data_IF_620128006397
#
_entry.id   IF_620128006397
#
_cell.length_a   1.000
_cell.length_b   1.000
_cell.length_c   1.000
_cell.angle_alpha   90.00
_cell.angle_beta   90.00
_cell.angle_gamma   90.00
#
_symmetry.space_group_name_H-M   'P 1'
#
loop_
_entity.id
_entity.type
_entity.pdbx_description
1 polymer ?
#
# COMPACT_ATOMS: atom_id res chain seq x y z
N UNK A 1 -2.87 10.87 5.18
CA UNK A 1 -2.76 9.08 5.31
C UNK A 1 -3.57 8.79 5.47
N UNK A 2 -3.73 7.25 4.54
CA UNK A 2 -5.13 6.70 4.45
C UNK A 2 -5.07 5.43 5.80
N UNK A 3 -6.18 5.08 6.06
CA UNK A 3 -6.72 3.95 6.66
C UNK A 3 -7.30 3.09 6.54
N UNK A 4 -7.62 3.27 5.12
CA UNK A 4 -8.65 2.32 4.25
C UNK A 4 -8.33 1.48 3.59
N UNK A 5 -7.07 1.86 2.61
CA UNK A 5 -7.14 1.34 1.42
C UNK A 5 -7.78 0.99 0.54
N UNK A 6 -7.36 0.89 -0.70
CA UNK A 6 -8.49 -0.03 -1.31
C UNK A 6 -7.83 -0.72 -2.97
N UNK A 7 -8.89 -1.64 -3.32
CA UNK A 7 -9.00 -2.52 -4.48
C UNK A 7 -9.69 -1.68 -5.43
N UNK A 8 -9.55 -2.40 -6.72
CA UNK A 8 -10.78 -2.09 -7.73
C UNK A 8 -12.01 -2.70 -8.15
N UNK A 9 -12.65 -2.62 -8.01
CA UNK A 9 -14.19 -3.73 -8.17
C UNK A 9 -14.54 -3.83 -6.68
N UNK A 10 -15.20 -4.90 -6.75
CA UNK A 10 -15.74 -5.22 -5.70
C UNK A 10 -16.15 -7.13 -5.70
N UNK A 11 -15.70 -7.62 -4.74
CA UNK A 11 -16.50 -9.50 -5.24
C UNK A 11 -17.55 -9.71 -5.05
N UNK A 12 -18.58 -8.81 -4.04
CA UNK A 12 -19.64 -9.29 -3.12
C UNK A 12 -20.71 -8.31 -3.06
N UNK A 13 -20.59 -7.78 -3.74
CA UNK A 13 -21.68 -6.13 -3.99
C UNK A 13 -22.50 -6.41 -5.10
N UNK A 14 -23.68 -6.15 -5.17
CA UNK A 14 -24.60 -6.62 -6.85
C UNK A 14 -24.78 -5.19 -7.13
N UNK A 15 -24.30 -4.26 -6.79
CA UNK A 15 -24.40 -2.95 -7.70
C UNK A 15 -22.68 -2.49 -8.21
N UNK A 16 -22.68 -1.56 -8.98
CA UNK A 16 -21.40 -1.48 -9.75
C UNK A 16 -20.35 -0.45 -8.31
N UNK A 17 -19.96 -1.32 -7.59
CA UNK A 17 -18.97 -0.32 -7.21
C UNK A 17 -17.32 -0.40 -7.77
N UNK A 18 -17.36 0.94 -7.94
CA UNK A 18 -15.69 1.11 -8.55
C UNK A 18 -14.36 1.01 -7.51
N UNK A 19 -14.52 0.85 -6.33
CA UNK A 19 -13.59 0.60 -5.42
C UNK A 19 -13.81 -0.19 -4.41
N UNK A 20 -13.73 -1.03 -3.78
CA UNK A 20 -13.97 -1.68 -2.33
C UNK A 20 -12.47 -2.08 -1.31
N UNK A 21 -12.68 -2.08 -0.08
CA UNK A 21 -11.45 -2.27 1.08
C UNK A 21 -10.44 -3.32 0.30
N UNK A 22 -9.03 -2.90 0.39
CA UNK A 22 -7.89 -3.92 -0.05
C UNK A 22 -8.04 -5.03 1.43
N UNK A 23 -8.97 -6.03 1.21
CA UNK A 23 -9.45 -7.39 2.24
C UNK A 23 -7.93 -8.09 2.54
N UNK A 24 -7.33 -8.47 1.48
CA UNK A 24 -6.24 -8.83 1.68
C UNK A 24 -4.97 -8.55 2.57
N UNK A 25 -4.86 -6.95 2.56
CA UNK A 25 -4.19 -6.02 3.54
C UNK A 25 -4.96 -6.03 4.54
N UNK A 26 -5.98 -6.40 5.16
CA UNK A 26 -6.76 -5.85 6.16
C UNK A 26 -6.81 -6.60 7.52
N UNK A 27 -6.08 -6.36 8.17
CA UNK A 27 -4.94 -6.97 9.21
C UNK A 27 -6.32 -7.83 10.55
N UNK A 28 -7.53 -7.06 10.37
CA UNK A 28 -9.29 -7.60 11.27
C UNK A 28 -9.49 -8.63 10.20
N UNK A 29 -9.13 -8.82 8.84
CA UNK A 29 -9.61 -9.81 8.56
C UNK A 29 -8.50 -11.13 7.56
N UNK A 30 -7.30 -10.74 8.25
CA UNK A 30 -6.31 -11.85 8.05
C UNK A 30 -6.67 -13.19 8.44
N UNK A 31 -7.52 -13.85 9.41
CA UNK A 31 -8.00 -14.84 9.62
C UNK A 31 -9.05 -15.46 8.84
N UNK A 32 -10.15 -14.56 7.79
CA UNK A 32 -11.37 -15.11 7.16
C UNK A 32 -10.85 -14.84 5.75
N UNK A 33 -9.55 -14.13 5.02
CA UNK A 33 -8.63 -14.09 3.93
C UNK A 33 -8.15 -14.80 3.37
N UNK A 34 -8.39 -15.95 2.69
CA UNK A 34 -7.42 -16.96 2.17
C UNK A 34 -6.02 -16.59 1.43
N UNK A 35 -6.34 -15.40 0.52
CA UNK A 35 -5.20 -14.60 0.43
C UNK A 35 -4.61 -13.37 1.20
N UNK A 36 -4.40 -13.35 2.09
CA UNK A 36 -4.56 -12.27 3.10
C UNK A 36 -2.82 -11.95 2.85
N UNK A 37 -2.24 -11.33 2.88
CA UNK A 37 -1.30 -10.09 2.31
C UNK A 37 -0.53 -9.89 3.47
N UNK A 38 -1.52 -9.67 5.24
CA UNK A 38 -0.81 -9.22 6.12
C UNK A 38 0.11 -9.85 6.69
N UNK A 39 1.50 -9.67 6.76
CA UNK A 39 2.40 -10.33 7.48
C UNK A 39 1.78 -10.48 9.30
N UNK A 40 2.88 -12.01 9.64
CA UNK A 40 2.31 -12.06 11.22
C UNK A 40 2.88 -11.47 12.16
N UNK A 41 2.04 -10.90 12.99
CA UNK A 41 2.29 -10.05 14.12
C UNK A 41 2.14 -8.50 13.66
N UNK A 42 1.28 -8.40 12.66
CA UNK A 42 0.96 -7.35 12.12
C UNK A 42 -0.53 -7.04 12.23
N UNK A 43 -0.62 -5.60 13.21
CA UNK A 43 -2.21 -5.66 14.26
C UNK A 43 -2.92 -4.17 13.25
N UNK A 44 -1.68 -3.20 12.54
CA UNK A 44 -2.13 -2.10 11.89
C UNK A 44 -1.48 -1.73 10.78
N UNK A 45 -2.15 -1.26 9.57
CA UNK A 45 -1.50 -0.92 8.16
C UNK A 45 -2.02 0.22 7.69
N UNK A 46 -0.81 1.13 7.29
CA UNK A 46 -1.59 2.49 7.14
C UNK A 46 -0.99 2.97 5.57
N UNK A 47 -1.39 3.81 4.82
CA UNK A 47 -0.82 3.91 3.28
C UNK A 47 -0.40 5.49 3.05
N UNK A 48 0.27 5.83 2.88
CA UNK A 48 0.66 6.97 2.53
C UNK A 48 0.98 7.44 0.52
N UNK A 49 -0.07 7.89 0.22
CA UNK A 49 -0.51 8.43 -1.00
C UNK A 49 0.49 10.04 -1.42
N UNK A 50 1.00 9.61 -2.64
CA UNK A 50 1.78 10.84 -3.19
C UNK A 50 1.61 11.17 -3.89
N UNK A 51 1.24 12.57 -4.24
CA UNK A 51 1.38 13.48 -6.05
C UNK A 51 2.36 13.82 -6.23
N UNK A 52 2.56 14.34 -7.45
CA UNK A 52 3.95 14.37 -7.44
C UNK A 52 4.17 15.07 -9.30
N UNK A 53 5.27 16.28 -9.47
CA UNK A 53 5.09 17.07 -10.77
C UNK A 53 5.78 16.26 -11.75
N UNK A 54 6.82 15.88 -10.96
CA UNK A 54 7.97 14.91 -11.77
C UNK A 54 8.29 13.68 -10.77
N UNK A 55 9.14 12.73 -11.22
CA UNK A 55 9.55 11.39 -11.04
C UNK A 55 10.56 11.89 -9.68
N UNK A 56 11.63 12.48 -10.11
CA UNK A 56 12.23 12.61 -9.12
C UNK A 56 11.60 12.99 -7.88
N UNK A 57 10.85 13.98 -7.47
CA UNK A 57 10.51 14.38 -6.48
C UNK A 57 9.18 13.30 -5.92
N UNK A 58 8.84 12.35 -6.67
CA UNK A 58 8.23 11.43 -5.85
C UNK A 58 9.15 10.44 -5.24
N UNK A 59 10.23 9.87 -5.79
CA UNK A 59 10.86 8.90 -5.45
C UNK A 59 11.97 9.78 -4.46
N UNK A 60 11.97 10.95 -4.25
CA UNK A 60 12.52 11.85 -3.36
C UNK A 60 11.88 11.67 -1.49
N UNK A 61 10.36 12.27 -2.15
CA UNK A 61 9.52 12.05 -1.18
C UNK A 61 8.90 10.53 -0.42
N UNK A 62 9.38 9.63 -1.35
CA UNK A 62 8.81 8.22 -0.99
C UNK A 62 10.10 7.92 0.11
N UNK A 63 11.28 8.13 -0.63
CA UNK A 63 12.70 7.87 0.04
C UNK A 63 13.13 8.76 1.54
N UNK A 64 12.37 9.60 1.50
CA UNK A 64 12.67 10.41 3.07
C UNK A 64 11.39 9.81 4.03
N UNK A 65 10.37 9.92 2.98
CA UNK A 65 8.91 9.53 3.73
C UNK A 65 9.36 7.96 4.64
N UNK A 66 9.79 6.79 3.62
CA UNK A 66 10.10 5.35 4.36
C UNK A 66 11.14 5.90 5.34
N UNK A 67 12.54 6.57 5.07
CA UNK A 67 13.30 6.69 6.17
C UNK A 67 12.95 7.25 7.81
N UNK A 68 12.19 8.56 7.26
CA UNK A 68 10.95 9.12 9.05
C UNK A 68 10.53 7.97 9.51
N UNK A 69 9.73 6.93 8.72
CA UNK A 69 9.00 5.94 9.30
C UNK A 69 9.61 4.89 9.98
N UNK A 70 10.91 4.24 9.50
CA UNK A 70 11.96 3.16 10.05
C UNK A 70 12.39 4.03 11.56
N UNK A 71 13.04 5.35 11.29
CA UNK A 71 13.73 5.68 12.55
C UNK A 71 12.85 5.42 13.53
N UNK A 72 11.62 5.20 13.51
CA UNK A 72 10.49 5.49 14.61
C UNK A 72 10.67 4.45 15.47
N UNK A 73 11.42 3.02 15.24
CA UNK A 73 11.22 1.94 15.70
C UNK A 73 10.56 0.88 15.86
N UNK A 74 9.11 1.88 15.44
CA UNK A 74 7.58 0.72 15.73
C UNK A 74 7.40 0.37 14.55
N UNK A 75 7.88 0.80 13.54
CA UNK A 75 7.17 0.19 11.82
C UNK A 75 8.45 -0.98 11.90
N UNK A 76 7.71 -2.30 11.71
CA UNK A 76 8.05 -3.63 11.25
C UNK A 76 8.18 -4.13 9.41
N UNK A 77 7.44 -3.22 8.87
CA UNK A 77 7.32 -3.56 7.31
C UNK A 77 7.31 -2.30 6.47
N UNK A 78 7.99 -2.84 5.67
CA UNK A 78 7.72 -1.46 4.50
C UNK A 78 7.10 -1.58 3.18
N UNK A 79 6.18 -2.02 2.43
CA UNK A 79 5.64 -2.38 1.20
C UNK A 79 5.06 -0.71 0.21
N UNK A 80 4.51 -1.59 -0.86
CA UNK A 80 3.93 -0.80 -1.88
C UNK A 80 2.78 -1.45 -2.67
N UNK A 81 2.07 -0.93 -2.27
CA UNK A 81 0.84 -1.73 -2.96
C UNK A 81 0.58 -1.32 -5.02
N UNK A 82 -0.01 -2.10 -5.63
CA UNK A 82 0.38 -1.72 -7.47
C UNK A 82 -0.76 -2.94 -7.91
N UNK A 83 -0.67 -2.88 -9.12
CA UNK A 83 -1.89 -2.96 -9.87
C UNK A 83 -1.84 -4.09 -11.04
N UNK A 84 -0.46 -4.80 -10.57
CA UNK A 84 0.84 -5.87 -11.25
C UNK A 84 0.69 -5.42 -12.59
N UNK A 85 0.91 -3.34 -12.77
CA UNK A 85 1.84 -3.15 -13.63
C UNK A 85 1.02 -2.82 -15.11
N UNK A 86 -0.60 -2.97 -14.88
CA UNK A 86 -1.71 -3.12 -15.62
C UNK A 86 -2.36 -1.73 -15.71
N UNK A 87 -2.56 -0.77 -14.66
CA UNK A 87 -2.68 0.39 -14.30
C UNK A 87 -2.42 1.95 -14.39
N UNK A 88 -1.21 1.92 -13.95
CA UNK A 88 -0.39 3.31 -13.76
C UNK A 88 0.94 3.04 -14.56
N UNK A 89 1.01 3.94 -15.67
CA UNK A 89 2.27 4.00 -16.67
C UNK A 89 3.38 3.78 -15.70
N UNK A 90 3.65 4.33 -14.51
CA UNK A 90 4.69 4.43 -13.43
C UNK A 90 5.01 3.70 -12.95
N UNK A 91 6.07 3.39 -12.46
CA UNK A 91 6.86 2.29 -11.51
C UNK A 91 7.88 2.82 -10.40
N UNK A 92 7.42 2.56 -9.44
CA UNK A 92 8.99 2.72 -8.68
C UNK A 92 9.31 2.36 -7.53
N UNK A 93 10.11 0.95 -8.02
CA UNK A 93 10.62 -0.38 -7.17
C UNK A 93 11.13 0.58 -5.87
N UNK A 94 10.61 0.00 -4.37
CA UNK A 94 10.99 0.57 -3.21
C UNK A 94 12.85 0.25 -3.37
N UNK A 95 12.88 -0.97 -3.41
CA UNK A 95 14.44 -1.31 -3.17
C UNK A 95 15.96 -0.49 -4.21
N UNK A 96 15.22 0.35 -5.37
CA UNK A 96 15.35 1.41 -5.94
C UNK A 96 16.05 2.73 -5.59
N UNK A 97 15.66 2.98 -4.46
CA UNK A 97 15.16 4.01 -4.10
C UNK A 97 16.45 4.30 -2.80
N UNK A 98 17.38 3.02 -2.52
CA UNK A 98 18.19 2.76 -1.32
C UNK A 98 19.53 2.20 -2.07
N UNK A 99 19.43 1.93 -3.50
CA UNK A 99 20.64 1.47 -4.36
C UNK A 99 21.43 2.20 -3.96
#
# INVERSE_FOLDING_TARGET
IVKSGSKVGCRNYRFPMPASTNDALCPSLRGLVTDSQVPEGVGSMYEIVINGIDEASLQHAMKVGIEAATKTGRITHIGASNFGGRLGPYRFPLHALFG
#
